data_IF_044988899343
#
_entry.id   IF_044988899343
#
_cell.length_a   1.000
_cell.length_b   1.000
_cell.length_c   1.000
_cell.angle_alpha   90.00
_cell.angle_beta   90.00
_cell.angle_gamma   90.00
#
_symmetry.space_group_name_H-M   'P 1'
#
loop_
_entity.id
_entity.type
_entity.pdbx_description
1 polymer ?
#
# COMPACT_ATOMS: atom_id res chain seq x y z
N UNK A 1 2.53 -5.46 7.45
CA UNK A 1 1.74 -4.37 6.18
C UNK A 1 2.94 -4.49 5.24
N UNK A 2 2.43 -4.34 3.82
CA UNK A 2 3.31 -3.79 2.96
C UNK A 2 2.75 -2.44 2.77
N UNK A 3 3.43 -1.43 2.09
CA UNK A 3 3.16 -0.26 1.30
C UNK A 3 3.93 0.50 0.76
N UNK A 4 3.26 1.15 -0.93
CA UNK A 4 3.86 1.89 -1.37
C UNK A 4 2.58 2.42 -2.25
N UNK A 5 3.08 3.97 -3.13
CA UNK A 5 2.23 4.88 -3.34
C UNK A 5 1.97 4.38 -4.84
N UNK A 6 0.58 4.54 -5.25
CA UNK A 6 0.23 3.91 -6.70
C UNK A 6 0.11 5.79 -7.20
N UNK A 7 -0.39 6.57 -6.84
CA UNK A 7 0.27 8.08 -7.48
C UNK A 7 1.14 8.52 -8.09
N UNK A 8 1.30 9.06 -9.19
CA UNK A 8 2.74 9.68 -9.66
C UNK A 8 2.50 10.99 -10.12
N UNK A 9 3.72 11.69 -10.24
CA UNK A 9 3.52 13.02 -10.95
C UNK A 9 3.20 13.02 -12.38
N UNK A 10 2.27 13.93 -12.59
CA UNK A 10 1.07 14.13 -13.68
C UNK A 10 2.18 14.46 -15.13
N UNK A 11 3.42 14.81 -14.74
CA UNK A 11 4.56 14.59 -16.01
C UNK A 11 4.70 13.45 -16.16
N UNK A 12 4.84 12.36 -16.24
CA UNK A 12 5.18 11.03 -15.99
C UNK A 12 4.40 9.92 -16.09
N UNK A 13 4.97 8.53 -16.27
CA UNK A 13 4.21 7.57 -16.40
C UNK A 13 4.18 6.88 -15.01
N UNK A 14 4.92 7.51 -13.96
CA UNK A 14 5.08 6.71 -12.54
C UNK A 14 5.28 5.09 -12.60
N UNK A 15 6.15 4.64 -13.53
CA UNK A 15 6.92 3.65 -14.07
C UNK A 15 7.36 2.83 -12.59
N UNK A 16 8.41 3.65 -12.23
CA UNK A 16 9.23 3.36 -11.58
C UNK A 16 9.42 4.08 -10.05
N UNK A 17 8.41 5.41 -9.88
CA UNK A 17 7.89 5.89 -8.96
C UNK A 17 6.22 6.30 -9.10
N UNK A 18 5.73 5.36 -8.59
CA UNK A 18 6.42 4.16 -7.67
C UNK A 18 5.06 3.15 -8.05
N UNK A 19 5.08 2.72 -9.28
CA UNK A 19 4.30 1.51 -10.12
C UNK A 19 5.17 0.47 -9.89
N UNK A 20 6.67 0.43 -10.06
CA UNK A 20 7.21 -0.73 -9.96
C UNK A 20 7.35 -1.26 -8.46
N UNK A 21 7.60 -0.53 -6.97
CA UNK A 21 7.05 -1.12 -5.70
C UNK A 21 5.61 -1.24 -5.69
N UNK A 22 4.50 -1.05 -6.34
CA UNK A 22 2.99 -1.71 -6.20
C UNK A 22 3.04 -2.73 -6.91
N UNK A 23 3.70 -3.25 -7.71
CA UNK A 23 3.46 -4.32 -8.38
C UNK A 23 4.02 -5.33 -7.66
N UNK A 24 5.37 -5.26 -7.30
CA UNK A 24 6.15 -6.44 -6.61
C UNK A 24 5.34 -6.83 -5.46
N UNK A 25 5.08 -5.51 -4.83
CA UNK A 25 4.16 -6.05 -3.78
C UNK A 25 3.15 -7.30 -3.91
N UNK A 26 2.20 -6.65 -5.29
CA UNK A 26 1.24 -7.53 -5.82
C UNK A 26 1.16 -8.66 -6.31
N UNK A 27 2.51 -8.59 -7.00
CA UNK A 27 3.24 -10.41 -7.03
C UNK A 27 3.90 -10.80 -5.92
N UNK A 28 4.12 -10.44 -5.33
CA UNK A 28 4.56 -11.28 -3.96
C UNK A 28 2.79 -12.43 -3.22
N UNK A 29 2.09 -11.20 -3.16
CA UNK A 29 0.73 -11.66 -2.85
C UNK A 29 0.19 -12.58 -4.01
N UNK A 30 0.26 -12.61 -4.88
CA UNK A 30 -0.72 -13.01 -5.85
C UNK A 30 0.41 -14.87 -5.62
N UNK A 31 1.53 -14.60 -5.42
CA UNK A 31 2.12 -15.99 -5.59
C UNK A 31 2.04 -16.71 -4.40
N UNK A 32 2.17 -16.30 -3.41
CA UNK A 32 1.38 -16.89 -2.21
C UNK A 32 0.13 -17.39 -2.27
N UNK A 33 -0.86 -16.80 -2.86
CA UNK A 33 -2.09 -17.27 -3.25
C UNK A 33 -1.86 -18.48 -3.86
N UNK A 34 -1.46 -18.43 -5.27
CA UNK A 34 -1.26 -19.40 -6.25
C UNK A 34 -0.93 -20.48 -5.71
N UNK A 35 0.36 -20.40 -4.77
CA UNK A 35 0.86 -22.02 -3.77
C UNK A 35 0.00 -22.16 -2.78
N UNK A 36 -0.87 -21.50 -2.22
CA UNK A 36 -2.04 -22.22 -1.59
C UNK A 36 -1.34 -22.18 0.06
N UNK A 37 -0.17 -21.40 0.36
CA UNK A 37 0.37 -20.79 1.41
C UNK A 37 -0.94 -20.15 2.30
N UNK A 38 -1.63 -20.46 3.34
CA UNK A 38 -1.99 -20.13 4.41
C UNK A 38 -1.53 -19.09 5.62
N UNK A 39 -1.45 -17.82 5.46
CA UNK A 39 -0.44 -17.60 6.24
C UNK A 39 -0.75 -17.30 8.18
N UNK A 40 -0.08 -17.67 8.75
CA UNK A 40 -1.00 -17.46 10.59
C UNK A 40 -1.17 -16.01 10.69
N UNK A 41 -0.59 -14.99 9.56
CA UNK A 41 -1.23 -13.79 10.06
C UNK A 41 -1.66 -13.07 8.88
N UNK A 42 -2.91 -11.85 8.77
CA UNK A 42 -3.18 -11.31 7.77
C UNK A 42 -2.22 -10.73 7.26
N UNK A 43 -1.74 -10.91 5.52
CA UNK A 43 -0.76 -10.11 4.84
C UNK A 43 -1.94 -8.79 4.43
N UNK A 44 -1.11 -7.13 4.46
CA UNK A 44 -1.82 -6.72 4.12
C UNK A 44 -1.13 -5.64 3.25
N UNK A 45 -1.64 -5.32 2.09
CA UNK A 45 -0.69 -4.34 0.89
C UNK A 45 -2.01 -3.21 1.26
N UNK A 46 -1.37 -2.06 1.39
CA UNK A 46 -1.58 -0.49 0.71
C UNK A 46 -1.27 -0.02 -0.07
N UNK A 47 -1.88 0.31 -0.56
CA UNK A 47 -1.68 1.67 -2.46
C UNK A 47 -2.54 2.24 -1.98
N UNK A 48 -1.01 3.68 -1.77
CA UNK A 48 -1.71 4.86 -1.35
C UNK A 48 -1.59 6.15 -2.47
N UNK A 49 -2.84 6.66 -1.76
CA UNK A 49 -2.83 8.16 -2.73
C UNK A 49 -2.51 8.93 -2.09
N UNK A 50 -2.00 10.35 -3.00
CA UNK A 50 -1.43 11.51 -2.37
C UNK A 50 -0.39 11.76 -1.58
N UNK A 51 0.45 10.54 -2.16
CA UNK A 51 2.25 10.47 -1.89
C UNK A 51 2.81 11.79 -2.32
N UNK A 52 2.96 12.10 -3.81
CA UNK A 52 3.55 13.20 -4.57
C UNK A 52 3.17 14.40 -3.38
N UNK A 53 1.67 14.52 -3.14
CA UNK A 53 0.85 15.53 -2.71
C UNK A 53 1.42 16.17 -1.12
N UNK A 54 2.44 15.18 -0.51
CA UNK A 54 2.58 15.13 1.01
C UNK A 54 2.33 14.22 1.91
N UNK A 55 2.14 12.79 1.39
CA UNK A 55 2.29 11.77 2.19
C UNK A 55 0.56 11.62 2.38
N UNK A 56 -0.25 12.27 1.71
CA UNK A 56 -1.77 12.80 2.29
C UNK A 56 -2.87 10.67 2.46
N UNK A 57 -2.55 10.34 1.69
CA UNK A 57 -3.26 8.65 2.00
C UNK A 57 -2.31 8.03 3.11
N UNK A 58 -1.39 8.07 2.94
CA UNK A 58 -0.95 7.21 4.31
C UNK A 58 -0.82 7.70 6.08
N UNK A 59 -0.70 9.16 5.73
CA UNK A 59 -0.66 9.98 6.74
C UNK A 59 -2.50 9.82 7.57
N UNK A 60 -3.36 10.12 6.67
CA UNK A 60 -4.66 9.55 6.59
C UNK A 60 -4.98 8.58 6.95
N UNK A 61 -4.71 7.16 6.69
CA UNK A 61 -4.71 6.15 6.96
C UNK A 61 -4.36 5.51 8.77
N UNK A 62 -3.24 6.24 8.84
CA UNK A 62 -2.50 6.29 10.47
C UNK A 62 -3.85 6.89 10.89
N UNK A 63 -4.01 8.30 10.69
CA UNK A 63 -4.53 8.75 12.13
C UNK A 63 -6.31 8.49 12.21
N UNK A 64 -6.68 8.06 10.74
CA UNK A 64 -8.16 7.20 11.06
C UNK A 64 -7.72 6.12 12.24
N UNK A 65 -6.70 5.16 11.86
CA UNK A 65 -6.74 3.97 12.01
C UNK A 65 -6.09 4.11 13.86
N UNK A 66 -5.43 5.02 14.28
CA UNK A 66 -5.39 5.17 15.57
C UNK A 66 -6.52 5.87 16.35
N UNK A 67 -7.50 6.91 16.00
CA UNK A 67 -8.40 7.61 16.19
C UNK A 67 -9.63 6.37 16.60
N UNK A 68 -9.79 4.94 15.74
CA UNK A 68 -10.66 4.22 16.36
C UNK A 68 -10.28 3.51 17.63
N UNK A 69 -8.71 3.00 17.55
CA UNK A 69 -8.06 2.45 18.80
C UNK A 69 -8.14 3.28 20.21
N UNK A 70 -8.56 4.46 20.51
CA UNK A 70 -8.92 5.56 21.64
C UNK A 70 -10.16 5.51 21.74
N UNK A 71 -11.31 5.28 21.16
CA UNK A 71 -12.63 5.13 21.30
C UNK A 71 -13.08 4.09 21.70
N UNK A 72 -12.58 3.07 21.87
CA UNK A 72 -12.62 1.93 22.92
C UNK A 72 -11.97 1.51 24.06
#
# INVERSE_FOLDING_TARGET
MLGGHLDSWHGATGATDNGAGCIVMMEAVRILKAIGIKPKRTIRIALWGGEEQGLLGSYKYIITRLAVRFRE
#
